data_IF_852795129322
#
_entry.id   IF_852795129322
#
_cell.length_a   1.000
_cell.length_b   1.000
_cell.length_c   1.000
_cell.angle_alpha   90.00
_cell.angle_beta   90.00
_cell.angle_gamma   90.00
#
_symmetry.space_group_name_H-M   'P 1'
#
loop_
_entity.id
_entity.type
_entity.pdbx_description
1 polymer ?
#
# COMPACT_ATOMS: atom_id res chain seq x y z
N UNK A 1 16.70 10.26 15.49
CA UNK A 1 17.21 9.64 14.04
C UNK A 1 17.53 10.62 13.87
N UNK A 2 18.81 10.57 12.85
CA UNK A 2 19.20 11.40 11.49
C UNK A 2 18.21 11.27 10.69
N UNK A 3 18.34 11.94 9.65
CA UNK A 3 17.50 12.12 7.78
C UNK A 3 17.98 10.62 7.98
N UNK A 4 19.24 10.79 7.42
CA UNK A 4 20.16 9.44 6.51
C UNK A 4 19.30 8.38 7.39
N UNK A 5 19.21 8.70 8.64
CA UNK A 5 18.78 6.78 9.22
C UNK A 5 17.28 6.66 8.87
N UNK A 6 16.61 7.70 9.11
CA UNK A 6 14.95 7.40 8.81
C UNK A 6 14.77 7.11 7.31
N UNK A 7 15.45 7.49 6.34
CA UNK A 7 15.55 7.08 4.95
C UNK A 7 15.76 5.19 4.19
N UNK A 8 16.79 5.34 5.57
CA UNK A 8 17.43 3.83 5.19
C UNK A 8 16.36 2.88 6.09
N UNK A 9 15.78 3.59 7.07
CA UNK A 9 15.05 2.53 7.69
C UNK A 9 13.78 2.26 7.01
N UNK A 10 13.41 3.46 6.26
CA UNK A 10 12.24 3.49 5.29
C UNK A 10 11.97 2.33 4.28
N UNK A 11 13.70 2.15 3.29
CA UNK A 11 14.29 1.68 2.58
C UNK A 11 13.67 0.54 2.67
N UNK A 12 14.91 -0.04 4.19
CA UNK A 12 14.46 -1.71 4.72
C UNK A 12 13.37 -1.88 4.79
N UNK A 13 12.27 -1.55 5.83
CA UNK A 13 10.92 -1.83 5.53
C UNK A 13 9.95 -2.32 4.19
N UNK A 14 10.43 -1.01 2.96
CA UNK A 14 9.53 -1.14 1.86
C UNK A 14 10.60 -2.78 1.37
N UNK A 15 12.18 -2.90 1.41
CA UNK A 15 12.56 -4.27 1.10
C UNK A 15 12.12 -5.44 1.41
N UNK A 16 11.51 -5.78 2.61
CA UNK A 16 10.71 -6.48 3.54
C UNK A 16 9.71 -6.67 3.22
N UNK A 17 9.04 -5.39 2.74
CA UNK A 17 7.32 -5.98 2.01
C UNK A 17 7.22 -6.02 0.40
N UNK A 18 8.70 -6.48 -0.46
CA UNK A 18 9.06 -6.87 -1.73
C UNK A 18 9.27 -8.16 -1.87
N UNK A 19 10.25 -8.37 -0.48
CA UNK A 19 10.27 -9.60 -0.62
C UNK A 19 9.00 -10.61 0.16
N UNK A 20 8.44 -10.08 0.61
CA UNK A 20 6.82 -10.47 1.39
C UNK A 20 6.13 -11.31 -0.05
N UNK A 21 6.14 -9.88 -0.49
CA UNK A 21 5.16 -9.99 -1.91
C UNK A 21 5.75 -11.04 -2.79
N UNK A 22 7.27 -10.77 -3.34
CA UNK A 22 8.02 -11.88 -4.13
C UNK A 22 7.56 -13.61 -3.98
N UNK A 23 7.65 -13.59 -2.46
CA UNK A 23 7.59 -14.70 -1.91
C UNK A 23 6.02 -15.42 -2.16
N UNK A 24 5.05 -14.61 -2.82
CA UNK A 24 3.70 -15.19 -3.34
C UNK A 24 2.23 -15.00 -2.14
N UNK A 25 3.04 -13.95 -1.68
CA UNK A 25 1.76 -13.81 -0.62
C UNK A 25 0.59 -13.48 -0.89
N UNK A 26 -0.25 -13.95 -0.37
CA UNK A 26 -1.96 -13.85 -0.25
C UNK A 26 -2.60 -13.15 0.77
N UNK A 27 -2.97 -12.15 0.52
CA UNK A 27 -3.69 -11.58 2.13
C UNK A 27 -4.93 -12.58 2.46
N UNK A 28 -5.07 -12.68 3.60
CA UNK A 28 -5.70 -13.23 4.56
C UNK A 28 -7.21 -12.71 4.80
N UNK A 29 -8.48 -13.48 5.07
CA UNK A 29 -9.66 -12.36 4.80
C UNK A 29 -10.36 -13.64 6.26
N UNK A 30 -10.79 -12.80 7.31
CA UNK A 30 -11.32 -13.50 8.16
C UNK A 30 -12.55 -13.43 7.87
N UNK A 31 -13.26 -14.51 8.20
CA UNK A 31 -14.79 -14.96 7.68
C UNK A 31 -15.48 -14.21 8.56
N UNK A 32 -16.69 -13.86 7.70
CA UNK A 32 -17.72 -13.87 8.62
C UNK A 32 -18.36 -14.84 9.54
N UNK A 33 -18.73 -14.14 10.76
CA UNK A 33 -19.21 -14.86 11.87
C UNK A 33 -20.86 -14.65 12.30
N UNK A 34 -21.36 -16.18 12.42
CA UNK A 34 -22.62 -15.44 13.41
C UNK A 34 -22.51 -15.30 14.97
N UNK A 35 -22.83 -14.23 15.42
CA UNK A 35 -22.43 -13.66 16.72
C UNK A 35 -24.00 -14.19 17.31
N UNK A 36 -25.18 -14.23 16.84
CA UNK A 36 -26.22 -13.90 17.58
C UNK A 36 -27.19 -14.38 16.04
N UNK A 37 -28.49 -15.36 16.13
CA UNK A 37 -29.14 -15.47 15.38
C UNK A 37 -29.81 -14.65 14.27
N UNK A 38 -29.08 -14.69 12.97
CA UNK A 38 -28.92 -13.22 11.87
C UNK A 38 -28.65 -12.53 12.11
N UNK A 39 -27.39 -12.36 12.86
CA UNK A 39 -26.22 -11.08 13.06
C UNK A 39 -25.56 -11.52 12.84
N UNK A 40 -24.89 -11.21 11.52
CA UNK A 40 -22.83 -11.30 11.33
C UNK A 40 -21.80 -10.41 11.32
N UNK A 41 -21.01 -10.74 11.56
CA UNK A 41 -19.77 -9.66 11.61
C UNK A 41 -19.73 -9.98 10.09
N UNK A 42 -18.87 -8.77 9.82
CA UNK A 42 -18.47 -8.71 8.23
C UNK A 42 -17.11 -9.35 8.08
N UNK A 43 -16.72 -10.22 6.96
CA UNK A 43 -15.54 -10.71 6.50
C UNK A 43 -14.83 -9.30 6.00
N UNK A 44 -13.32 -9.23 6.70
CA UNK A 44 -12.48 -8.38 6.70
C UNK A 44 -10.70 -8.71 6.24
N UNK A 45 -10.23 -8.07 5.71
CA UNK A 45 -8.92 -8.65 5.46
C UNK A 45 -7.83 -8.38 6.30
N UNK A 46 -7.24 -9.11 6.46
CA UNK A 46 -6.00 -9.18 7.63
C UNK A 46 -4.67 -9.50 7.09
N UNK A 47 -4.16 -8.08 7.35
CA UNK A 47 -2.48 -7.56 6.42
C UNK A 47 -1.54 -8.44 7.26
N UNK A 48 -0.51 -8.68 6.94
CA UNK A 48 0.89 -8.90 7.02
C UNK A 48 1.68 -7.65 7.20
N UNK A 49 1.76 -6.99 8.95
CA UNK A 49 2.61 -5.99 9.05
C UNK A 49 3.74 -5.48 8.46
N UNK A 50 4.09 -6.85 7.91
CA UNK A 50 5.44 -6.26 6.43
C UNK A 50 4.75 -5.36 5.62
N UNK A 51 3.77 -5.68 5.31
CA UNK A 51 2.92 -5.09 4.11
C UNK A 51 2.67 -3.72 4.70
N UNK A 52 2.06 -3.51 5.64
CA UNK A 52 1.86 -1.97 5.91
C UNK A 52 2.61 -1.39 6.13
N UNK A 53 3.64 -1.98 7.07
CA UNK A 53 4.90 -0.41 7.16
C UNK A 53 5.89 -0.77 5.52
N UNK A 54 5.86 -1.49 5.13
CA UNK A 54 6.17 -0.98 4.01
C UNK A 54 5.71 0.15 3.14
N UNK A 55 4.33 0.15 2.72
CA UNK A 55 3.48 1.31 2.40
C UNK A 55 3.79 2.39 3.14
N UNK A 56 3.87 2.39 4.77
CA UNK A 56 4.24 3.39 5.28
C UNK A 56 5.55 4.21 4.80
N UNK A 57 6.63 3.06 4.14
CA UNK A 57 7.99 3.37 4.35
C UNK A 57 7.67 4.19 3.22
N UNK A 58 7.05 3.58 1.75
CA UNK A 58 7.39 4.57 0.86
C UNK A 58 6.18 5.74 0.87
N UNK A 59 5.56 5.69 1.28
CA UNK A 59 4.70 7.41 1.77
C UNK A 59 5.85 8.30 2.42
N UNK A 60 6.69 7.68 3.49
CA UNK A 60 7.75 8.62 3.90
C UNK A 60 8.68 8.63 3.08
N UNK A 61 8.93 7.89 2.02
CA UNK A 61 10.20 8.36 0.85
C UNK A 61 9.71 9.59 -0.20
N UNK A 62 8.00 9.34 -0.67
CA UNK A 62 7.96 10.29 -1.40
C UNK A 62 6.77 11.33 -0.83
N UNK A 63 6.41 10.96 0.43
CA UNK A 63 5.28 12.43 0.81
C UNK A 63 4.17 11.89 0.63
N UNK A 64 3.17 12.18 1.39
CA UNK A 64 1.56 11.68 1.09
C UNK A 64 0.63 13.04 0.83
N UNK A 65 -0.31 12.95 -0.86
CA UNK A 65 -0.72 13.59 -1.14
C UNK A 65 -2.22 13.82 -0.56
N UNK A 66 -1.93 14.95 0.43
CA UNK A 66 -3.43 14.91 1.28
C UNK A 66 -4.68 15.62 0.13
N UNK A 67 -4.79 16.37 -0.84
CA UNK A 67 -5.29 16.35 -2.38
C UNK A 67 -5.74 15.23 -3.09
N UNK A 68 -5.22 14.03 -2.85
CA UNK A 68 -5.20 12.75 -3.98
C UNK A 68 -6.96 12.66 -4.37
N UNK A 69 -7.66 12.75 -4.11
CA UNK A 69 -9.20 13.06 -4.33
C UNK A 69 -9.21 13.94 -5.67
N UNK A 70 -8.71 14.96 -5.61
CA UNK A 70 -8.66 15.60 -7.27
C UNK A 70 -7.71 15.21 -8.49
N UNK A 71 -6.31 14.25 -7.59
CA UNK A 71 -5.84 13.96 -8.65
C UNK A 71 -5.77 12.16 -9.20
N UNK A 72 -6.42 11.60 -8.61
CA UNK A 72 -6.11 10.29 -8.54
C UNK A 72 -6.82 9.94 -9.67
N UNK A 73 -8.10 10.52 -10.95
CA UNK A 73 -8.27 10.11 -11.93
C UNK A 73 -7.07 9.96 -12.60
N UNK A 74 -6.00 11.11 -12.86
CA UNK A 74 -5.02 11.09 -13.70
C UNK A 74 -4.19 10.09 -13.46
N UNK A 75 -4.00 9.69 -12.44
CA UNK A 75 -2.55 8.53 -11.63
C UNK A 75 -3.08 7.42 -12.41
N UNK A 76 -4.30 6.54 -11.73
CA UNK A 76 -4.56 5.15 -11.66
C UNK A 76 -4.42 4.84 -12.98
N UNK A 77 -4.82 5.69 -14.20
CA UNK A 77 -4.18 4.91 -15.47
C UNK A 77 -2.76 5.04 -16.19
N UNK A 78 -2.22 5.40 -14.80
CA UNK A 78 -0.53 5.63 -15.12
C UNK A 78 -0.03 4.21 -15.04
N UNK A 79 0.85 3.97 -15.89
CA UNK A 79 1.79 3.02 -15.68
C UNK A 79 2.78 3.08 -13.98
N UNK A 80 2.77 1.93 -13.35
CA UNK A 80 2.89 2.57 -12.14
C UNK A 80 4.60 3.01 -12.02
N UNK A 81 5.51 1.57 -13.33
CA UNK A 81 6.80 2.05 -13.46
C UNK A 81 7.27 3.13 -13.90
N UNK A 82 6.72 4.08 -14.29
CA UNK A 82 7.33 5.41 -15.10
C UNK A 82 6.66 6.32 -14.38
N UNK A 83 5.49 6.66 -12.94
CA UNK A 83 5.47 7.46 -11.95
C UNK A 83 6.29 8.23 -11.54
N UNK A 84 6.19 9.89 -11.95
CA UNK A 84 6.68 10.54 -11.01
C UNK A 84 6.77 10.48 -9.70
N UNK A 85 7.33 11.35 -8.30
CA UNK A 85 7.70 11.02 -7.06
C UNK A 85 6.20 11.79 -7.06
N UNK A 86 5.43 12.38 -7.07
CA UNK A 86 4.34 13.22 -6.54
C UNK A 86 3.11 12.36 -7.53
N UNK A 87 3.09 11.41 -8.66
CA UNK A 87 2.39 11.11 -8.91
C UNK A 87 1.73 9.53 -8.20
N UNK A 88 3.08 9.04 -7.88
CA UNK A 88 3.26 7.77 -7.14
C UNK A 88 2.83 8.52 -5.66
N UNK A 89 3.19 9.35 -5.11
CA UNK A 89 2.35 9.69 -3.61
C UNK A 89 1.21 9.97 -3.92
N UNK A 90 0.68 10.40 -4.71
CA UNK A 90 -1.37 10.09 -4.68
C UNK A 90 -1.28 8.72 -5.12
N UNK A 91 -0.71 8.22 -5.74
CA UNK A 91 -1.15 7.00 -6.07
C UNK A 91 -1.33 6.00 -4.48
N UNK A 92 -0.52 5.65 -3.95
CA UNK A 92 -0.35 5.03 -2.69
C UNK A 92 -0.90 6.02 -1.59
N UNK A 93 -1.13 7.85 -1.51
CA UNK A 93 -2.28 7.33 -0.62
C UNK A 93 -3.37 7.61 -0.84
N UNK A 94 -4.45 6.86 -1.99
CA UNK A 94 -5.46 6.34 -2.48
C UNK A 94 -5.40 5.36 -2.00
N UNK A 95 -4.42 4.25 -2.21
CA UNK A 95 -4.83 2.65 -2.14
C UNK A 95 -4.55 2.92 -0.48
N UNK A 96 -3.87 3.56 0.53
CA UNK A 96 -3.64 3.54 2.01
C UNK A 96 -5.06 3.68 2.12
N UNK A 97 -5.64 4.94 2.18
CA UNK A 97 -6.84 5.76 2.30
C UNK A 97 -8.07 5.28 1.76
N UNK A 98 -7.99 4.58 0.65
CA UNK A 98 -9.70 3.50 0.03
C UNK A 98 -9.67 2.33 0.81
N UNK A 99 -8.50 2.03 1.75
CA UNK A 99 -8.95 1.08 2.41
C UNK A 99 -9.95 1.35 4.09
N UNK A 100 -9.89 2.31 4.33
CA UNK A 100 -10.97 2.95 5.04
C UNK A 100 -12.44 3.09 4.93
N UNK A 101 -12.37 3.04 3.70
CA UNK A 101 -13.87 3.44 3.04
C UNK A 101 -14.07 1.52 2.18
N UNK A 102 -13.44 0.88 1.96
CA UNK A 102 -13.43 -0.43 0.97
C UNK A 102 -12.85 -1.15 1.54
N UNK A 103 -13.20 -1.86 2.59
CA UNK A 103 -12.04 -3.10 2.94
C UNK A 103 -11.89 -4.38 1.66
N UNK A 104 -10.57 -4.12 1.96
CA UNK A 104 -9.56 -4.80 0.75
C UNK A 104 -9.37 -4.48 -0.38
N UNK A 105 -9.66 -2.81 -0.39
CA UNK A 105 -8.77 -2.18 -1.64
C UNK A 105 -7.39 -2.21 -1.75
N UNK A 106 -6.76 -2.42 -0.65
CA UNK A 106 -5.25 -3.11 -0.86
C UNK A 106 -5.00 -3.90 -1.17
N UNK A 107 -5.84 -5.19 -0.71
CA UNK A 107 -5.98 -6.45 -0.84
C UNK A 107 -6.03 -6.38 -2.61
N UNK A 108 -6.94 -5.39 -3.31
CA UNK A 108 -7.09 -5.88 -4.23
C UNK A 108 -5.67 -5.31 -5.67
N UNK A 109 -5.25 -4.16 -4.96
CA UNK A 109 -3.93 -3.78 -5.36
C UNK A 109 -2.66 -4.93 -5.55
N UNK A 110 -2.58 -5.37 -4.09
CA UNK A 110 -1.86 -6.62 -3.95
C UNK A 110 -2.14 -7.77 -5.20
N UNK A 111 -3.26 -8.14 -5.31
CA UNK A 111 -3.65 -9.15 -5.88
C UNK A 111 -3.57 -8.50 -7.72
N UNK A 112 -3.33 -7.12 -8.37
CA UNK A 112 -2.81 -6.98 -9.69
C UNK A 112 -2.10 -6.83 -9.45
N UNK A 113 -1.09 -6.28 -8.72
CA UNK A 113 0.62 -6.49 -8.49
C UNK A 113 0.83 -4.92 -8.74
N UNK A 114 -0.28 -4.06 -8.04
CA UNK A 114 0.31 -2.41 -7.91
C UNK A 114 0.92 -2.25 -6.85
N UNK A 115 1.00 -2.96 -6.19
CA UNK A 115 1.69 -2.57 -4.62
C UNK A 115 3.36 -2.76 -4.71
N UNK A 116 3.62 -4.00 -4.83
CA UNK A 116 4.75 -4.65 -5.92
C UNK A 116 5.82 -3.65 -6.58
N UNK A 117 4.97 -3.55 -7.48
CA UNK A 117 5.42 -1.97 -8.63
C UNK A 117 5.27 -0.82 -8.22
N UNK A 118 4.47 -0.13 -6.78
CA UNK A 118 4.72 0.93 -6.15
C UNK A 118 5.43 0.92 -5.34
N UNK A 119 6.04 -0.38 -4.78
CA UNK A 119 7.46 -0.28 -3.57
C UNK A 119 8.50 -0.06 -4.22
N UNK A 120 8.75 -0.79 -5.61
CA UNK A 120 9.77 -0.65 -6.59
C UNK A 120 9.80 0.71 -6.90
N UNK A 121 9.03 1.54 -7.75
CA UNK A 121 9.12 2.49 -7.86
C UNK A 121 9.44 3.87 -7.22
N UNK A 122 8.90 3.23 -5.72
CA UNK A 122 9.83 4.20 -4.40
C UNK A 122 11.34 4.08 -4.50
N UNK A 123 11.84 3.10 -4.71
CA UNK A 123 13.05 2.63 -4.03
C UNK A 123 13.65 3.35 -5.43
N UNK A 124 13.69 2.87 -6.68
CA UNK A 124 14.43 4.04 -7.94
C UNK A 124 14.03 5.25 -7.45
N UNK A 125 13.36 5.94 -7.35
CA UNK A 125 12.97 7.29 -7.04
C UNK A 125 13.48 7.82 -5.84
N UNK A 126 14.14 7.10 -4.94
CA UNK A 126 15.39 7.75 -3.71
C UNK A 126 16.97 7.52 -3.87
N UNK A 127 16.96 6.53 -5.20
CA UNK A 127 18.61 6.36 -5.51
C UNK A 127 18.61 8.19 -6.58
#
# INVERSE_FOLDING_TARGET
MTRIEEQMDALQRISTGIELLESGYTVEWEPSREIEPGVHTMSYPRYDSRLTEALWGASELVGTDYGYIDRVDEVRELSIPEMSQSQLSTFLTWVQRGERFCDGFIADSVKEGKVLQALRRAIELAD
#
